data_IF_144892552544
#
_entry.id   IF_144892552544
#
_cell.length_a   1.000
_cell.length_b   1.000
_cell.length_c   1.000
_cell.angle_alpha   90.00
_cell.angle_beta   90.00
_cell.angle_gamma   90.00
#
_symmetry.space_group_name_H-M   'P 1'
#
loop_
_entity.id
_entity.type
_entity.pdbx_description
1 polymer ?
#
# COMPACT_ATOMS: atom_id res chain seq x y z
N UNK A 1 -5.43 13.69 12.16
CA UNK A 1 -5.28 13.62 13.87
C UNK A 1 -4.40 12.46 14.26
N UNK A 2 -3.26 12.26 15.35
CA UNK A 2 -3.09 11.40 16.02
C UNK A 2 -3.87 10.07 16.13
N UNK A 3 -5.58 10.44 16.06
CA UNK A 3 -6.54 9.55 15.84
C UNK A 3 -6.75 8.66 15.21
N UNK A 4 -6.95 9.78 13.72
CA UNK A 4 -6.60 9.02 12.47
C UNK A 4 -5.78 8.48 11.73
N UNK A 5 -4.68 8.74 12.62
CA UNK A 5 -3.51 7.98 11.92
C UNK A 5 -3.08 6.49 13.25
N UNK A 6 -3.86 6.23 13.98
CA UNK A 6 -3.83 5.18 14.95
C UNK A 6 -5.13 4.21 14.28
N UNK A 7 -5.94 5.03 13.32
CA UNK A 7 -6.66 4.12 13.17
C UNK A 7 -6.18 3.48 11.34
N UNK A 8 -5.78 4.49 10.74
CA UNK A 8 -4.48 3.41 9.94
C UNK A 8 -3.80 2.77 9.96
N UNK A 9 -2.85 3.00 11.19
CA UNK A 9 -1.49 1.46 11.49
C UNK A 9 -2.45 1.08 11.78
N UNK A 10 -3.25 0.69 12.72
CA UNK A 10 -4.04 -0.18 13.13
C UNK A 10 -5.25 -0.88 12.38
N UNK A 11 -5.68 -0.37 10.81
CA UNK A 11 -6.74 -1.45 10.05
C UNK A 11 -6.26 -2.72 9.41
N UNK A 12 -4.88 -2.81 9.31
CA UNK A 12 -4.59 -4.32 9.19
C UNK A 12 -4.94 -5.25 10.13
N UNK A 13 -4.77 -4.79 12.04
CA UNK A 13 -5.52 -6.01 12.67
C UNK A 13 -6.53 -5.50 13.15
N UNK A 14 -7.59 -4.69 12.32
CA UNK A 14 -9.23 -4.83 12.59
C UNK A 14 -9.77 -5.18 11.43
N UNK A 15 -8.89 -6.08 10.06
CA UNK A 15 -9.85 -6.62 9.09
C UNK A 15 -9.60 -8.09 9.67
N UNK A 16 -9.10 -8.86 10.56
CA UNK A 16 -9.55 -10.40 11.06
C UNK A 16 -8.88 -11.13 9.81
N UNK A 17 -7.44 -10.36 9.64
CA UNK A 17 -6.98 -11.77 8.61
C UNK A 17 -5.83 -12.70 9.53
N UNK A 18 -5.76 -13.34 8.48
CA UNK A 18 -4.69 -14.87 8.92
C UNK A 18 -3.40 -14.18 9.56
N UNK A 19 -2.79 -14.37 10.61
CA UNK A 19 -2.13 -13.97 11.17
C UNK A 19 -0.63 -13.76 10.51
N UNK A 20 -0.21 -14.78 8.96
CA UNK A 20 0.59 -14.59 8.56
C UNK A 20 0.54 -13.65 7.53
N UNK A 21 -0.95 -12.93 6.97
CA UNK A 21 -0.85 -12.45 5.93
C UNK A 21 -1.33 -10.76 6.70
N UNK A 22 -1.56 -10.99 7.91
CA UNK A 22 -1.35 -9.63 8.93
C UNK A 22 -0.04 -8.99 8.77
N UNK A 23 1.10 -10.38 9.48
CA UNK A 23 2.39 -10.36 9.58
C UNK A 23 3.48 -9.39 7.95
N UNK A 24 2.18 -9.74 7.08
CA UNK A 24 3.26 -9.23 5.81
C UNK A 24 2.61 -8.19 5.31
N UNK A 25 1.57 -7.90 5.45
CA UNK A 25 0.69 -6.34 5.34
C UNK A 25 1.20 -5.15 6.79
N UNK A 26 1.99 -5.69 8.15
CA UNK A 26 1.90 -4.83 8.61
C UNK A 26 3.16 -4.58 8.89
N UNK A 27 4.08 -4.87 7.66
CA UNK A 27 5.75 -4.14 7.44
C UNK A 27 5.78 -3.34 6.28
N UNK A 28 6.60 -2.72 5.44
CA UNK A 28 7.05 -2.17 4.79
C UNK A 28 8.09 -2.73 4.11
N UNK A 29 8.54 -3.81 4.63
CA UNK A 29 9.74 -4.51 3.76
C UNK A 29 9.35 -4.62 2.07
N UNK A 30 8.49 -5.12 1.58
CA UNK A 30 8.02 -5.53 0.58
C UNK A 30 8.53 -3.88 -0.62
N UNK A 31 7.50 -2.81 0.01
CA UNK A 31 7.49 -1.73 -0.53
C UNK A 31 9.01 -1.23 -0.44
N UNK A 32 9.68 -1.30 0.64
CA UNK A 32 10.92 -0.75 0.73
C UNK A 32 12.30 -1.23 -0.15
N UNK A 33 12.19 -2.69 -0.02
CA UNK A 33 12.99 -3.36 -1.02
C UNK A 33 12.91 -2.86 -2.71
N UNK A 34 11.32 -2.70 -3.34
CA UNK A 34 11.56 -2.02 -3.94
C UNK A 34 11.96 -0.97 -4.57
N UNK A 35 11.99 -0.19 -3.58
CA UNK A 35 12.30 1.03 -3.56
C UNK A 35 13.84 1.20 -3.29
N UNK A 36 14.38 0.84 -2.92
CA UNK A 36 16.11 0.36 -2.86
C UNK A 36 16.29 -0.07 -4.00
N UNK A 37 15.58 -0.86 -4.72
CA UNK A 37 16.20 -1.48 -5.88
C UNK A 37 16.20 -0.02 -7.19
N UNK A 38 14.98 0.78 -7.04
CA UNK A 38 14.55 2.28 -7.50
C UNK A 38 15.93 3.17 -7.83
N UNK A 39 16.18 2.89 -6.07
CA UNK A 39 17.61 4.03 -5.87
C UNK A 39 18.86 3.86 -6.16
N UNK A 40 19.06 2.09 -6.17
CA UNK A 40 20.16 1.83 -6.76
C UNK A 40 20.51 2.17 -8.02
N UNK A 41 19.35 1.74 -9.09
CA UNK A 41 19.15 2.09 -10.99
C UNK A 41 19.74 3.29 -10.87
N UNK A 42 18.78 4.06 -9.72
CA UNK A 42 18.73 6.08 -10.04
C UNK A 42 20.52 6.59 -9.67
N UNK A 43 21.04 5.77 -9.02
CA UNK A 43 21.81 6.26 -7.98
C UNK A 43 23.30 7.08 -8.96
N UNK A 44 23.08 6.78 -10.12
CA UNK A 44 24.68 7.39 -11.43
C UNK A 44 23.56 8.55 -11.88
N UNK A 45 22.55 8.70 -12.09
CA UNK A 45 21.77 9.85 -12.61
C UNK A 45 22.55 10.88 -12.07
N UNK A 46 22.69 12.11 -12.59
CA UNK A 46 23.21 12.88 -11.70
C UNK A 46 22.57 14.33 -12.65
N UNK A 47 22.19 14.35 -14.18
CA UNK A 47 21.50 15.35 -14.62
C UNK A 47 20.28 14.79 -14.79
N UNK A 48 19.17 15.93 -14.20
CA UNK A 48 17.82 15.10 -14.39
C UNK A 48 17.29 16.57 -15.59
N UNK A 49 16.62 16.18 -16.40
CA UNK A 49 16.12 17.19 -16.95
C UNK A 49 14.95 17.56 -17.28
N UNK A 50 14.05 16.63 -16.75
CA UNK A 50 12.33 16.77 -16.60
C UNK A 50 11.96 15.39 -15.95
N UNK A 51 10.47 15.89 -15.29
CA UNK A 51 9.68 14.84 -14.57
C UNK A 51 9.56 14.18 -15.52
N UNK A 52 9.29 13.69 -16.81
CA UNK A 52 9.29 12.60 -17.68
C UNK A 52 10.54 11.89 -17.80
N UNK A 53 11.82 12.24 -17.40
CA UNK A 53 13.11 11.92 -17.89
C UNK A 53 12.84 10.85 -15.64
N UNK A 54 12.74 11.38 -15.02
CA UNK A 54 12.41 10.95 -13.54
C UNK A 54 11.58 9.79 -13.96
N UNK A 55 9.97 9.93 -14.64
CA UNK A 55 9.32 8.40 -14.50
C UNK A 55 9.78 7.31 -15.02
N UNK A 56 10.68 7.55 -16.10
CA UNK A 56 11.23 6.98 -17.27
C UNK A 56 12.12 6.04 -16.33
N UNK A 57 13.10 6.26 -15.50
CA UNK A 57 14.32 5.71 -14.44
C UNK A 57 13.61 5.25 -13.28
N UNK A 58 12.33 5.68 -13.06
CA UNK A 58 11.52 4.79 -11.92
C UNK A 58 10.89 3.72 -12.65
N UNK A 59 10.12 4.26 -13.76
CA UNK A 59 10.04 2.53 -14.10
C UNK A 59 10.90 1.35 -14.28
N UNK A 60 11.58 2.20 -15.10
CA UNK A 60 12.98 1.15 -15.42
C UNK A 60 13.80 0.62 -13.99
N UNK A 61 13.53 0.82 -12.77
CA UNK A 61 14.16 0.80 -11.66
C UNK A 61 12.94 -0.70 -10.82
N UNK A 62 11.53 0.17 -11.45
CA UNK A 62 10.47 -1.13 -10.86
C UNK A 62 10.46 -2.02 -11.88
N UNK A 63 10.54 -1.77 -13.11
CA UNK A 63 10.89 -3.49 -13.94
C UNK A 63 12.23 -4.38 -13.70
N UNK A 64 13.37 -3.60 -13.28
CA UNK A 64 14.19 -4.20 -12.38
C UNK A 64 14.32 -4.66 -11.06
N UNK A 65 13.23 -4.54 -10.31
CA UNK A 65 12.79 -4.71 -8.82
C UNK A 65 11.97 -5.87 -9.08
N UNK A 66 11.15 -6.04 -10.24
CA UNK A 66 10.12 -6.72 -10.35
C UNK A 66 11.03 -8.41 -10.49
N UNK A 67 12.29 -8.51 -11.39
CA UNK A 67 12.75 -9.54 -11.90
C UNK A 67 13.07 -10.22 -10.24
N UNK A 68 12.81 -9.58 -9.53
CA UNK A 68 13.27 -10.56 -7.55
C UNK A 68 12.10 -10.82 -7.34
N UNK A 69 11.16 -10.15 -7.41
CA UNK A 69 9.54 -10.24 -6.88
C UNK A 69 9.31 -11.61 -6.09
N UNK A 70 8.87 -12.03 -5.26
CA UNK A 70 8.10 -13.45 -4.88
C UNK A 70 7.04 -13.44 -4.41
N UNK A 71 6.10 -14.40 -4.61
CA UNK A 71 4.57 -14.22 -4.04
C UNK A 71 4.60 -14.12 -2.70
N UNK A 72 4.01 -12.94 -2.24
CA UNK A 72 3.46 -12.70 -0.97
C UNK A 72 3.75 -13.80 0.16
N UNK A 73 3.84 -13.93 1.77
CA UNK A 73 3.38 -15.31 2.30
C UNK A 73 1.77 -14.77 1.91
N UNK A 74 1.22 -16.44 2.27
CA UNK A 74 -0.60 -16.87 2.66
C UNK A 74 -1.08 -15.96 1.72
N UNK A 75 -0.19 -15.71 0.10
CA UNK A 75 -1.27 -15.26 -1.06
C UNK A 75 -2.77 -15.84 -0.84
N UNK A 76 -2.69 -17.44 -0.71
CA UNK A 76 -3.89 -18.32 -0.98
C UNK A 76 -5.42 -17.22 -0.03
N UNK A 77 -4.61 -16.64 0.67
CA UNK A 77 -6.19 -15.87 1.76
C UNK A 77 -5.93 -14.56 1.31
N UNK A 78 -5.52 -13.87 0.17
CA UNK A 78 -5.78 -12.64 -0.77
C UNK A 78 -7.52 -12.82 -0.60
N UNK A 79 -8.38 -14.00 -1.46
CA UNK A 79 -9.53 -13.47 -1.57
C UNK A 79 -10.35 -13.52 0.22
N UNK A 80 -9.71 -13.84 0.71
CA UNK A 80 -10.55 -13.14 2.37
C UNK A 80 -10.12 -11.57 2.45
N UNK A 81 -8.39 -11.22 2.26
CA UNK A 81 -8.52 -10.03 2.03
C UNK A 81 -9.50 -9.15 1.50
N UNK A 82 -9.27 -9.29 0.13
CA UNK A 82 -10.93 -9.06 -0.89
C UNK A 82 -11.62 -8.69 -0.21
N UNK A 83 -12.53 -9.75 0.46
CA UNK A 83 -14.14 -9.60 0.96
C UNK A 83 -14.12 -8.76 2.12
N UNK A 84 -12.98 -8.75 2.99
CA UNK A 84 -12.74 -7.77 4.21
C UNK A 84 -12.40 -6.62 3.47
N UNK A 85 -11.58 -5.82 3.27
CA UNK A 85 -11.48 -4.80 2.07
C UNK A 85 -13.02 -4.37 1.61
N UNK A 86 -13.34 -5.08 0.67
CA UNK A 86 -14.85 -4.56 0.31
C UNK A 86 -15.80 -4.73 1.42
N UNK A 87 -15.95 -5.46 2.54
CA UNK A 87 -16.66 -4.72 3.72
C UNK A 87 -16.49 -3.52 4.33
N UNK A 88 -15.07 -3.39 4.48
CA UNK A 88 -14.76 -2.10 5.30
C UNK A 88 -15.06 -0.97 4.57
N UNK A 89 -14.50 -0.96 3.33
CA UNK A 89 -15.27 0.37 2.85
C UNK A 89 -16.45 0.50 1.80
N UNK A 90 -17.30 -0.67 1.98
CA UNK A 90 -18.48 -0.21 1.76
C UNK A 90 -19.30 0.67 3.61
N UNK A 91 -18.31 0.28 4.50
CA UNK A 91 -19.04 0.79 5.71
C UNK A 91 -18.21 2.18 6.05
N UNK A 92 -17.01 2.25 5.38
CA UNK A 92 -17.00 3.67 5.32
C UNK A 92 -17.56 4.68 4.58
N UNK A 93 -18.01 4.20 3.02
CA UNK A 93 -19.23 4.96 2.71
C UNK A 93 -20.42 5.12 3.16
N UNK A 94 -20.54 4.13 3.95
CA UNK A 94 -22.00 4.28 4.90
C UNK A 94 -21.55 5.75 5.70
N UNK A 95 -20.32 5.93 6.58
CA UNK A 95 -19.55 6.39 7.20
C UNK A 95 -20.14 8.12 7.19
N UNK A 96 -19.22 8.41 5.60
CA UNK A 96 -19.29 9.13 5.24
C UNK A 96 -20.54 10.08 4.39
N UNK A 97 -21.35 9.18 4.23
CA UNK A 97 -22.38 9.63 3.70
C UNK A 97 -23.84 10.26 5.54
N UNK A 98 -23.16 9.42 6.49
CA UNK A 98 -24.17 9.87 7.55
C UNK A 98 -23.67 11.19 8.21
N UNK A 99 -22.36 11.13 8.12
CA UNK A 99 -21.44 12.19 8.37
C UNK A 99 -21.73 13.65 7.69
N UNK A 100 -21.82 13.83 6.50
CA UNK A 100 -22.70 14.44 5.39
C UNK A 100 -24.00 14.96 5.46
N UNK A 101 -24.72 13.90 5.75
CA UNK A 101 -26.05 14.31 6.66
C UNK A 101 -26.21 14.77 7.89
N UNK A 102 -25.21 14.76 8.49
CA UNK A 102 -25.29 15.37 9.56
C UNK A 102 -24.45 16.34 9.46
N UNK A 103 -24.25 16.91 8.53
CA UNK A 103 -23.57 18.44 8.29
C UNK A 103 -24.21 19.18 7.64
N UNK A 104 -25.40 18.93 6.88
CA UNK A 104 -26.47 19.30 6.07
C UNK A 104 -27.62 19.61 6.35
N UNK A 105 -27.46 19.28 7.91
CA UNK A 105 -28.90 19.33 8.95
C UNK A 105 -28.35 20.50 10.21
#
# INVERSE_FOLDING_TARGET
>A
SIREGLDEMLTVNRLGLPAQLRRSLACTNSIENMMGTVRRVCRNVKRWRNTDMALRWTAAGMMEAAKGFRRLKAHKHLPTLRAALAAHQAKQTIRDRLEEHRQAA
#
